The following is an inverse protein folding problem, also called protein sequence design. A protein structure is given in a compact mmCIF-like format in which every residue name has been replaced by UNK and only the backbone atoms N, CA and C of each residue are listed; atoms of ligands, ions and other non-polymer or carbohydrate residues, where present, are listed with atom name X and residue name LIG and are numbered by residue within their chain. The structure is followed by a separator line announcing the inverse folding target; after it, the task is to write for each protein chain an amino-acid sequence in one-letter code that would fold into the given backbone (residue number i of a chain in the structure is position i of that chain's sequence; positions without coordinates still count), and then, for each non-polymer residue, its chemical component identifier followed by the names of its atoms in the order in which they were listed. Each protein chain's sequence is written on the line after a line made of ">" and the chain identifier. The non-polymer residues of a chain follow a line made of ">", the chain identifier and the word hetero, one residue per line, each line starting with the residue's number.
data_IF_623840063235
#
_entry.id   IF_623840063235
#
_cell.length_a   1.000
_cell.length_b   1.000
_cell.length_c   1.000
_cell.angle_alpha   90.00
_cell.angle_beta   90.00
_cell.angle_gamma   90.00
#
_symmetry.space_group_name_H-M   'P 1'
#
loop_
_entity.id
_entity.type
_entity.pdbx_description
1 polymer ?
#
# COMPACT_ATOMS: atom_id res chain seq x y z
N UNK A 1 6.72 28.57 -4.80
CA UNK A 1 6.65 28.10 -6.12
C UNK A 1 6.62 26.34 -5.83
N UNK A 2 5.26 25.42 -6.14
CA UNK A 2 5.70 24.06 -6.29
C UNK A 2 6.72 23.97 -7.29
N UNK A 3 7.05 23.40 -7.52
CA UNK A 3 8.29 22.96 -8.59
C UNK A 3 7.47 21.97 -9.28
N UNK A 4 7.59 22.19 -10.95
CA UNK A 4 7.23 20.95 -11.81
C UNK A 4 7.83 19.48 -11.32
N UNK A 5 8.36 19.29 -10.87
CA UNK A 5 9.15 17.88 -10.45
C UNK A 5 8.06 17.41 -9.20
N UNK A 6 7.57 18.32 -8.26
CA UNK A 6 7.13 17.93 -7.10
C UNK A 6 5.36 17.59 -7.42
N UNK A 7 4.87 18.46 -8.70
CA UNK A 7 3.22 17.89 -9.49
C UNK A 7 3.63 16.67 -9.58
N UNK A 8 4.71 16.33 -10.40
CA UNK A 8 5.20 14.76 -11.18
C UNK A 8 5.30 13.74 -10.03
N UNK A 9 5.85 14.52 -9.15
CA UNK A 9 5.62 13.22 -7.97
C UNK A 9 4.26 12.62 -6.75
N UNK A 10 3.37 13.79 -6.90
CA UNK A 10 1.91 13.62 -6.37
C UNK A 10 1.49 12.47 -7.64
N UNK A 11 1.31 13.02 -8.73
CA UNK A 11 0.68 12.57 -9.84
C UNK A 11 1.25 10.96 -9.61
N UNK A 12 3.02 10.72 -10.03
CA UNK A 12 3.14 9.41 -9.79
C UNK A 12 2.47 8.17 -8.08
N UNK A 13 2.66 9.32 -7.09
CA UNK A 13 2.23 8.27 -5.88
C UNK A 13 0.83 8.22 -5.51
N UNK A 14 0.12 9.07 -6.86
CA UNK A 14 -1.08 8.87 -6.64
C UNK A 14 -1.78 7.44 -7.61
N UNK A 15 -0.93 7.30 -8.69
CA UNK A 15 -0.82 5.92 -9.82
C UNK A 15 -0.39 5.26 -8.84
N UNK A 16 0.36 4.88 -8.41
CA UNK A 16 0.85 3.70 -7.51
C UNK A 16 -0.30 3.29 -6.67
N UNK A 17 -0.94 4.19 -6.20
CA UNK A 17 -1.91 3.91 -5.04
C UNK A 17 -3.29 3.47 -5.62
N UNK A 18 -3.54 3.97 -6.95
CA UNK A 18 -4.72 3.23 -7.70
C UNK A 18 -3.92 1.56 -8.27
N UNK A 19 -2.88 1.80 -8.52
CA UNK A 19 -2.74 0.52 -8.93
C UNK A 19 -2.51 -0.64 -7.41
N UNK A 20 -1.84 -0.09 -6.31
CA UNK A 20 -2.18 -0.64 -5.19
C UNK A 20 -3.87 -1.29 -5.16
N UNK A 21 -4.93 -0.06 -4.80
CA UNK A 21 -6.42 -0.67 -5.21
C UNK A 21 -6.33 -1.75 -5.67
N UNK A 22 -6.27 -1.38 -6.88
CA UNK A 22 -7.03 -2.32 -7.94
C UNK A 22 -5.95 -3.95 -7.89
N UNK A 23 -5.13 -4.00 -7.54
CA UNK A 23 -4.40 -5.29 -7.33
C UNK A 23 -4.57 -6.26 -6.06
N UNK A 24 -5.17 -5.32 -5.25
CA UNK A 24 -5.70 -5.30 -3.54
C UNK A 24 -7.38 -6.19 -4.33
N UNK A 25 -8.03 -5.60 -4.98
CA UNK A 25 -9.07 -6.24 -5.67
C UNK A 25 -8.58 -7.05 -6.29
N UNK A 26 -7.94 -7.56 -7.36
CA UNK A 26 -7.94 -8.70 -7.85
C UNK A 26 -7.43 -9.94 -6.97
N UNK A 27 -6.43 -9.61 -6.33
CA UNK A 27 -6.14 -10.54 -5.10
C UNK A 27 -6.88 -11.17 -4.60
N UNK A 28 -8.17 -10.47 -4.12
CA UNK A 28 -9.54 -11.15 -3.81
C UNK A 28 -10.27 -12.53 -4.43
N UNK A 29 -9.92 -12.92 -5.56
CA UNK A 29 -10.11 -14.01 -6.45
C UNK A 29 -9.12 -14.80 -6.96
N UNK A 30 -7.63 -14.41 -6.78
CA UNK A 30 -6.84 -15.22 -7.14
C UNK A 30 -5.99 -15.82 -5.85
N UNK A 31 -5.45 -16.78 -6.32
CA UNK A 31 -4.65 -17.99 -5.89
C UNK A 31 -3.51 -17.26 -4.52
N UNK A 32 -3.27 -18.00 -3.62
CA UNK A 32 -2.30 -18.03 -2.18
C UNK A 32 -1.17 -17.19 -2.53
N UNK A 33 -0.70 -18.11 -3.15
CA UNK A 33 0.75 -17.32 -3.59
C UNK A 33 0.96 -15.74 -4.27
N UNK A 34 -0.24 -15.82 -5.09
CA UNK A 34 -0.07 -14.18 -5.48
C UNK A 34 -0.70 -13.24 -5.01
N UNK A 35 -1.05 -13.15 -4.14
CA UNK A 35 -1.55 -12.75 -2.21
C UNK A 35 0.17 -12.62 -1.98
N UNK A 36 0.98 -13.42 -1.55
CA UNK A 36 1.82 -13.35 -0.59
C UNK A 36 3.08 -12.07 -1.55
N UNK A 37 3.19 -12.54 -3.02
CA UNK A 37 3.81 -11.10 -3.55
C UNK A 37 3.04 -9.99 -3.81
N UNK A 38 1.73 -9.51 -3.31
CA UNK A 38 1.24 -9.09 -3.34
C UNK A 38 1.60 -8.07 -2.23
N UNK A 39 1.64 -9.09 -1.22
CA UNK A 39 2.04 -8.08 0.03
C UNK A 39 3.45 -7.22 0.03
N UNK A 40 4.25 -8.24 -0.41
CA UNK A 40 5.69 -7.47 -0.43
C UNK A 40 5.84 -6.01 -1.41
N UNK A 41 5.28 -6.61 -3.02
CA UNK A 41 5.00 -5.52 -3.57
C UNK A 41 4.32 -4.22 -2.88
N UNK A 42 3.46 -4.43 -1.89
CA UNK A 42 2.49 -3.19 -1.02
C UNK A 42 3.82 -2.51 -0.02
N UNK A 43 4.66 -3.31 0.39
CA UNK A 43 5.33 -3.53 1.38
C UNK A 43 6.21 -2.15 0.65
N UNK A 44 7.17 -2.70 -0.34
CA UNK A 44 8.27 -2.37 -1.28
C UNK A 44 7.85 -0.77 -1.35
N UNK A 45 6.30 -0.79 -2.12
CA UNK A 45 5.45 0.78 -2.31
C UNK A 45 5.43 1.72 -1.35
N UNK A 46 5.09 1.25 0.21
CA UNK A 46 5.02 1.69 1.05
C UNK A 46 6.17 2.38 1.28
N UNK A 47 7.07 1.73 1.54
CA UNK A 47 8.74 2.30 1.73
C UNK A 47 8.97 3.24 0.92
N UNK A 48 8.66 3.16 -0.67
CA UNK A 48 9.00 4.19 -1.77
C UNK A 48 8.50 5.53 -1.56
N UNK A 49 6.76 5.46 -0.73
CA UNK A 49 6.05 6.27 -0.73
C UNK A 49 6.50 7.26 0.76
N UNK A 50 6.94 6.38 1.55
CA UNK A 50 7.69 7.41 2.90
C UNK A 50 9.31 7.78 2.57
N UNK A 51 9.93 7.59 1.99
CA UNK A 51 10.90 8.05 1.36
C UNK A 51 10.39 9.47 0.80
N UNK A 52 9.48 9.13 -0.63
CA UNK A 52 9.24 10.28 -0.97
C UNK A 52 8.32 11.49 -0.32
N UNK A 53 7.38 11.01 0.76
CA UNK A 53 6.76 11.67 1.43
C UNK A 53 7.91 12.38 2.58
N UNK A 54 9.55 12.32 2.91
CA UNK A 54 10.59 12.74 4.34
C UNK A 54 11.32 13.72 3.18
N UNK A 55 11.42 13.16 1.95
CA UNK A 55 12.07 13.93 0.84
C UNK A 55 11.71 15.17 0.54
N UNK A 56 10.16 15.56 0.54
CA UNK A 56 9.35 16.34 0.04
C UNK A 56 9.50 17.48 1.08
N UNK A 57 9.05 16.64 2.85
CA UNK A 57 9.19 17.75 4.25
C UNK A 57 10.23 18.06 3.87
N UNK A 58 11.25 17.48 3.58
CA UNK A 58 13.11 18.22 4.07
C UNK A 58 13.09 19.59 3.14
N UNK A 59 12.57 19.03 1.72
CA UNK A 59 12.84 20.35 1.16
C UNK A 59 11.97 21.01 1.00
N UNK A 60 10.89 21.72 1.78
CA UNK A 60 9.81 22.68 2.06
C UNK A 60 10.73 23.52 2.55
N UNK A 61 11.07 24.72 2.55
CA UNK A 61 10.96 25.87 3.03
C UNK A 61 10.02 26.63 2.46
N UNK A 62 9.45 27.38 2.94
CA UNK A 62 8.42 28.11 3.50
C UNK A 62 7.49 28.41 2.71
N UNK A 63 6.32 28.53 3.67
CA UNK A 63 4.80 29.13 2.78
C UNK A 63 3.85 27.80 3.15
N UNK A 64 2.66 28.30 3.48
CA UNK A 64 1.54 27.42 3.89
C UNK A 64 0.81 26.55 2.82
N UNK A 65 1.33 25.24 3.26
CA UNK A 65 1.50 23.95 2.80
C UNK A 65 0.77 23.11 3.43
N UNK A 66 -0.64 23.08 4.27
CA UNK A 66 -1.48 22.59 4.64
C UNK A 66 -2.46 21.71 3.73
N UNK A 67 -2.66 22.14 2.56
CA UNK A 67 -3.01 21.41 1.17
C UNK A 67 -1.83 20.30 0.79
N UNK A 68 -0.63 20.93 1.15
CA UNK A 68 0.28 19.59 0.47
C UNK A 68 0.40 18.48 1.07
N UNK A 69 0.73 18.79 3.06
CA UNK A 69 0.57 18.02 3.64
C UNK A 69 -0.69 17.22 3.49
N UNK A 70 -1.64 17.69 3.67
CA UNK A 70 -2.92 17.02 3.84
C UNK A 70 -3.02 15.92 2.24
N UNK A 71 -2.49 16.48 1.03
CA UNK A 71 -2.51 15.38 0.25
C UNK A 71 -1.54 13.95 0.01
N UNK A 72 -0.25 14.20 0.71
CA UNK A 72 0.36 13.18 0.91
C UNK A 72 0.03 12.29 2.32
N UNK A 73 -0.33 13.02 3.42
CA UNK A 73 -1.20 12.38 4.30
C UNK A 73 -2.32 11.12 3.85
N UNK A 74 -3.26 12.00 3.29
CA UNK A 74 -3.90 10.99 2.51
C UNK A 74 -3.69 9.82 1.25
N UNK A 75 -2.49 10.13 0.36
CA UNK A 75 -1.52 8.97 0.00
C UNK A 75 -1.39 7.88 1.03
N UNK A 76 -0.43 8.26 2.11
CA UNK A 76 -0.20 7.42 3.17
C UNK A 76 -1.26 6.42 3.69
N UNK A 77 -2.11 7.15 4.56
CA UNK A 77 -3.52 6.46 4.99
C UNK A 77 -3.63 5.52 4.17
N UNK A 78 -4.06 5.36 3.00
CA UNK A 78 -4.43 4.87 1.90
C UNK A 78 -3.33 3.48 1.69
N UNK A 79 -2.00 3.85 1.35
CA UNK A 79 -1.37 2.41 1.62
C UNK A 79 -1.61 1.76 2.67
N UNK A 80 -1.06 2.25 3.87
CA UNK A 80 -1.32 1.27 4.92
C UNK A 80 -2.86 0.78 4.71
N UNK A 81 -3.82 1.19 4.59
CA UNK A 81 -5.33 0.82 4.60
C UNK A 81 -4.84 -0.77 3.85
N UNK A 82 -4.42 -0.35 2.46
CA UNK A 82 -4.06 -1.18 1.39
C UNK A 82 -3.58 -2.58 1.87
N UNK A 83 -2.00 -2.22 2.83
CA UNK A 83 -1.56 -3.07 3.53
C UNK A 83 -2.01 -3.84 4.28
N UNK A 84 -2.99 -3.39 5.33
CA UNK A 84 -3.43 -4.12 6.15
C UNK A 84 -4.51 -5.15 5.65
N UNK A 85 -5.53 -4.49 4.44
CA UNK A 85 -6.68 -5.28 3.72
C UNK A 85 -5.86 -6.14 3.41
N UNK A 86 -4.47 -6.64 2.77
CA UNK A 86 -4.14 -7.43 2.14
C UNK A 86 -3.37 -8.51 3.09
N UNK A 87 -2.89 -7.77 4.03
CA UNK A 87 -2.57 -8.61 5.74
C UNK A 87 -3.38 -9.62 5.79
N UNK A 88 -4.41 -8.89 6.44
CA UNK A 88 -5.74 -9.62 6.55
C UNK A 88 -6.47 -10.61 5.56
N UNK A 89 -6.52 -10.39 4.67
CA UNK A 89 -6.57 -11.11 3.45
C UNK A 89 -5.93 -12.50 3.44
N UNK A 90 -4.92 -12.00 3.50
CA UNK A 90 -3.89 -13.30 3.48
C UNK A 90 -3.74 -14.17 4.71
N UNK A 91 -4.16 -13.42 5.64
CA UNK A 91 -4.14 -13.90 7.30
C UNK A 91 -5.42 -15.31 7.41
N UNK A 92 -6.62 -14.81 7.01
CA UNK A 92 -7.90 -15.23 6.80
C UNK A 92 -7.49 -16.44 5.95
N UNK A 93 -6.71 -16.39 5.23
CA UNK A 93 -6.63 -17.79 4.01
C UNK A 93 -5.91 -19.19 4.82
N UNK A 94 -4.73 -18.69 5.48
CA UNK A 94 -3.91 -18.76 6.17
C UNK A 94 -4.41 -19.96 7.29
N UNK A 95 -5.03 -19.03 7.71
CA UNK A 95 -6.47 -20.07 9.30
C UNK A 95 -7.78 -20.76 8.65
N UNK A 96 -7.90 -20.59 7.08
CA UNK A 96 -8.66 -21.73 6.39
C UNK A 96 -7.94 -22.78 6.15
N UNK A 97 -6.87 -22.71 5.86
CA UNK A 97 -5.52 -23.82 5.13
C UNK A 97 -5.34 -24.55 6.49
N UNK A 98 -5.02 -24.29 7.69
CA UNK A 98 -4.60 -24.90 8.62
C UNK A 98 -5.51 -25.56 9.29
N UNK A 99 -6.73 -25.34 9.55
CA UNK A 99 -8.16 -26.04 9.75
C UNK A 99 -8.72 -27.42 8.67
N UNK A 100 -8.37 -27.09 7.37
CA UNK A 100 -8.63 -28.23 6.40
C UNK A 100 -7.23 -29.33 6.75
N UNK A 101 -6.08 -29.15 7.32
CA UNK A 101 -5.01 -30.68 7.73
C UNK A 101 -5.07 -30.56 9.09
N UNK A 102 -5.88 -30.29 9.85
CA UNK A 102 -6.12 -30.83 11.10
C UNK A 102 -7.04 -31.80 11.21
N UNK A 103 -8.55 -31.38 10.24
CA UNK A 103 -9.05 -32.32 9.55
C UNK A 103 -8.23 -33.97 9.37
N UNK A 104 -7.61 -33.70 8.60
CA UNK A 104 -7.07 -34.66 7.86
C UNK A 104 -6.25 -35.71 8.69
N UNK A 105 -5.84 -35.24 9.96
CA UNK A 105 -4.80 -35.98 10.09
C UNK A 105 -5.39 -36.91 11.46
N UNK A 106 -7.07 -36.88 11.89
CA UNK A 106 -7.17 -37.59 12.77
C UNK A 106 -8.37 -39.03 12.01
N UNK A 107 -8.17 -39.10 10.81
CA UNK A 107 -8.13 -40.63 10.29
C UNK A 107 -6.74 -41.39 10.22
#
# INVERSE_FOLDING_TARGET
>A
MITNTALILIIVSWLLVLISILLTLFSRYKHTQFKKHLMSFLNVTLFVQLILSVYNLMSYQGGNSSNLIFSYTCVLLTQILCNVFCYMSLKRRIAKVKSTLDSFSME
#
